data_IF_890110026026
#
_entry.id   IF_890110026026
#
_cell.length_a   1.000
_cell.length_b   1.000
_cell.length_c   1.000
_cell.angle_alpha   90.00
_cell.angle_beta   90.00
_cell.angle_gamma   90.00
#
_symmetry.space_group_name_H-M   'P 1'
#
loop_
_entity.id
_entity.type
_entity.pdbx_description
1 polymer ?
#
# COMPACT_ATOMS: atom_id res chain seq x y z
N UNK A 1 66.46 39.19 -31.02
CA UNK A 1 65.72 38.17 -32.06
C UNK A 1 66.89 37.14 -31.95
N UNK A 2 66.71 36.23 -31.08
CA UNK A 2 65.54 35.50 -30.52
C UNK A 2 65.85 35.08 -28.77
N UNK A 3 63.97 34.77 -29.28
CA UNK A 3 63.81 34.05 -27.47
C UNK A 3 63.84 32.78 -27.76
N UNK A 4 64.07 32.24 -27.27
CA UNK A 4 63.78 30.16 -27.01
C UNK A 4 63.52 30.53 -25.07
N UNK A 5 62.48 29.62 -25.27
CA UNK A 5 62.20 29.59 -23.54
C UNK A 5 62.65 28.72 -22.91
N UNK A 6 63.72 28.49 -21.73
CA UNK A 6 63.29 27.80 -20.60
C UNK A 6 61.91 27.08 -20.34
N UNK A 7 62.57 25.84 -19.35
CA UNK A 7 61.59 25.18 -19.00
C UNK A 7 60.87 24.15 -19.52
N UNK A 8 62.17 23.26 -20.29
CA UNK A 8 62.20 21.43 -20.26
C UNK A 8 62.54 20.81 -19.25
N UNK A 9 60.88 21.16 -17.74
CA UNK A 9 61.46 20.62 -16.61
C UNK A 9 60.23 20.66 -15.52
N UNK A 10 58.97 20.88 -16.68
CA UNK A 10 57.59 20.99 -16.00
C UNK A 10 56.70 20.24 -16.54
N UNK A 11 57.12 18.76 -17.33
CA UNK A 11 56.15 17.65 -17.95
C UNK A 11 56.17 16.16 -17.47
N UNK A 12 57.08 16.02 -16.37
CA UNK A 12 57.09 15.01 -15.60
C UNK A 12 56.64 14.67 -14.39
N UNK A 13 55.83 15.63 -13.82
CA UNK A 13 55.00 16.11 -12.71
C UNK A 13 53.07 16.02 -12.61
N UNK A 14 52.82 15.73 -14.14
CA UNK A 14 51.38 15.58 -14.00
C UNK A 14 50.68 14.50 -14.46
N UNK A 15 51.03 13.39 -14.20
CA UNK A 15 50.86 11.77 -14.55
C UNK A 15 51.00 10.98 -13.29
N UNK A 16 50.98 11.73 -11.85
CA UNK A 16 50.52 10.85 -10.97
C UNK A 16 49.47 11.57 -9.76
N UNK A 17 48.56 11.79 -10.38
CA UNK A 17 47.55 11.83 -9.50
C UNK A 17 46.07 10.55 -10.20
N UNK A 18 46.51 9.79 -10.45
CA UNK A 18 45.65 8.56 -10.48
C UNK A 18 45.72 7.71 -10.27
N UNK A 19 46.24 8.10 -8.62
CA UNK A 19 45.97 6.21 -7.49
C UNK A 19 44.92 7.04 -6.59
N UNK A 20 44.02 6.11 -6.58
CA UNK A 20 43.27 6.20 -5.00
C UNK A 20 41.81 6.63 -5.28
N UNK A 21 41.24 4.91 -5.81
CA UNK A 21 39.84 4.84 -5.61
C UNK A 21 39.98 4.06 -4.17
N UNK A 22 39.20 5.08 -3.76
CA UNK A 22 38.69 4.23 -1.82
C UNK A 22 37.20 4.69 -2.55
N UNK A 23 36.61 3.48 -2.98
CA UNK A 23 35.42 3.50 -2.72
C UNK A 23 35.20 3.23 -1.14
N UNK A 24 34.94 4.12 -0.04
CA UNK A 24 34.49 3.43 1.04
C UNK A 24 33.08 2.70 0.96
N UNK A 25 33.56 1.45 0.68
CA UNK A 25 32.28 0.52 0.64
C UNK A 25 32.46 -0.15 2.18
N UNK A 26 31.22 -0.30 2.71
CA UNK A 26 31.45 -0.69 3.93
C UNK A 26 31.52 0.02 5.22
N UNK A 27 31.35 1.13 5.73
CA UNK A 27 30.63 1.31 6.96
C UNK A 27 29.60 0.87 7.24
N UNK A 28 29.75 -0.10 8.55
CA UNK A 28 29.08 -1.47 8.81
C UNK A 28 27.41 -0.40 9.37
N UNK A 29 27.21 -0.45 8.32
CA UNK A 29 25.36 0.59 8.84
C UNK A 29 24.81 -0.78 10.11
N UNK A 30 24.85 -0.29 11.50
CA UNK A 30 24.17 -1.13 12.07
C UNK A 30 22.85 -0.33 12.25
N UNK A 31 21.40 -0.91 12.18
CA UNK A 31 20.48 -0.30 12.10
C UNK A 31 20.00 -0.13 13.57
N UNK A 32 20.40 0.92 14.03
CA UNK A 32 20.51 1.14 15.99
C UNK A 32 19.26 2.00 15.74
N UNK A 33 18.63 2.57 17.05
CA UNK A 33 17.77 3.46 17.16
C UNK A 33 18.30 4.66 16.86
N UNK A 34 19.41 4.86 17.65
CA UNK A 34 20.19 6.06 17.35
C UNK A 34 20.91 6.40 16.45
N UNK A 35 20.90 5.49 15.08
CA UNK A 35 21.21 5.57 13.61
C UNK A 35 20.01 5.89 13.23
N UNK A 36 18.78 5.96 13.75
CA UNK A 36 17.71 6.60 13.00
C UNK A 36 17.36 7.92 13.46
N UNK A 37 17.87 7.86 14.52
CA UNK A 37 17.80 9.39 15.07
C UNK A 37 18.35 10.32 14.67
N UNK A 38 19.55 9.82 14.49
CA UNK A 38 20.62 10.72 13.86
C UNK A 38 20.29 11.27 12.45
N UNK A 39 19.69 9.77 11.95
CA UNK A 39 19.66 10.14 9.93
C UNK A 39 18.36 10.97 9.91
N UNK A 40 17.02 10.98 10.78
CA UNK A 40 15.92 11.77 10.49
C UNK A 40 16.33 13.34 11.27
N UNK A 41 17.25 13.69 11.70
CA UNK A 41 17.79 14.88 12.67
C UNK A 41 18.58 15.17 10.92
N UNK A 42 19.97 14.68 10.64
CA UNK A 42 20.73 14.86 9.43
C UNK A 42 19.57 15.13 8.06
N UNK A 43 18.65 14.19 7.92
CA UNK A 43 18.34 13.98 6.68
C UNK A 43 16.80 14.47 6.88
N UNK A 44 16.54 15.35 5.89
CA UNK A 44 14.83 15.97 5.80
C UNK A 44 14.03 14.17 5.09
N UNK A 45 13.70 13.70 6.27
CA UNK A 45 12.51 12.89 5.63
C UNK A 45 11.73 13.38 5.10
N UNK A 46 11.04 12.87 3.58
CA UNK A 46 9.87 13.22 3.06
C UNK A 46 8.50 13.53 4.31
N UNK A 47 8.32 14.55 3.61
CA UNK A 47 6.74 14.55 4.71
C UNK A 47 5.69 14.22 4.21
N UNK A 48 4.51 13.29 5.21
CA UNK A 48 3.99 12.53 4.47
C UNK A 48 2.73 12.92 4.52
N UNK A 49 2.47 12.45 2.76
CA UNK A 49 1.34 12.98 1.85
C UNK A 49 -0.20 12.65 2.80
N UNK A 50 -1.07 13.77 2.46
CA UNK A 50 -2.43 14.09 2.99
C UNK A 50 -3.00 13.02 3.16
N UNK A 51 -3.07 11.83 2.61
CA UNK A 51 -3.49 10.62 2.10
C UNK A 51 -2.86 10.06 3.53
N UNK A 52 -2.12 9.74 3.67
CA UNK A 52 -1.61 9.10 4.94
C UNK A 52 -1.60 9.71 6.41
N UNK A 53 -1.56 11.31 6.26
CA UNK A 53 -1.68 12.16 7.52
C UNK A 53 -3.18 12.12 8.10
N UNK A 54 -4.15 12.39 7.37
CA UNK A 54 -5.73 12.27 7.53
C UNK A 54 -6.19 11.21 7.82
N UNK A 55 -6.18 10.10 7.18
CA UNK A 55 -7.04 8.88 7.20
C UNK A 55 -8.39 9.28 7.05
N UNK A 56 -9.00 9.63 6.10
CA UNK A 56 -10.25 10.22 6.01
C UNK A 56 -10.83 9.57 4.83
N UNK A 57 -11.95 9.26 4.74
CA UNK A 57 -12.77 8.71 3.20
C UNK A 57 -12.17 9.69 2.03
N UNK A 58 -11.62 10.68 2.11
CA UNK A 58 -11.49 11.22 0.97
C UNK A 58 -9.92 11.52 0.91
N UNK A 59 -8.75 10.52 2.14
CA UNK A 59 -7.48 11.00 2.10
C UNK A 59 -7.23 9.64 2.52
N UNK A 60 -7.42 8.66 1.80
CA UNK A 60 -6.79 7.20 2.39
C UNK A 60 -5.60 6.90 1.63
N UNK A 61 -4.52 5.91 2.94
CA UNK A 61 -3.72 5.86 1.94
C UNK A 61 -3.07 4.26 3.30
N UNK A 62 -1.34 4.12 2.59
CA UNK A 62 -1.14 2.93 3.59
C UNK A 62 0.77 3.21 3.91
N UNK A 63 0.46 3.54 5.62
CA UNK A 63 1.81 3.46 5.99
C UNK A 63 3.03 2.41 5.44
N UNK A 64 4.21 2.60 4.61
CA UNK A 64 5.16 1.88 4.45
C UNK A 64 6.76 2.29 5.23
N UNK A 65 6.92 1.47 5.69
CA UNK A 65 8.66 1.48 6.00
C UNK A 65 9.29 2.09 4.28
N UNK A 66 9.54 3.28 4.45
CA UNK A 66 10.84 3.67 3.28
C UNK A 66 11.94 2.87 2.90
N UNK A 67 12.14 3.17 1.84
CA UNK A 67 13.15 2.70 1.12
C UNK A 67 14.50 3.67 1.49
N UNK A 68 14.75 3.91 2.47
CA UNK A 68 15.97 5.22 3.27
C UNK A 68 16.52 3.73 3.71
N UNK A 69 18.08 4.03 3.92
CA UNK A 69 19.14 3.39 5.35
C UNK A 69 18.07 3.07 6.32
N UNK A 70 17.99 1.86 6.70
CA UNK A 70 17.69 1.06 7.63
C UNK A 70 15.85 1.70 7.81
N UNK A 71 15.25 1.78 6.83
CA UNK A 71 14.12 2.26 6.96
C UNK A 71 13.51 3.27 8.14
N UNK A 72 14.18 4.55 8.54
CA UNK A 72 14.37 5.02 9.16
C UNK A 72 12.97 5.91 9.30
N UNK A 73 12.48 6.33 8.06
CA UNK A 73 11.41 7.28 7.22
C UNK A 73 10.16 6.16 6.93
N UNK A 74 9.23 6.70 7.15
CA UNK A 74 8.13 6.62 6.54
C UNK A 74 7.35 7.01 5.24
N UNK A 75 6.90 5.92 4.44
CA UNK A 75 6.35 6.81 2.89
C UNK A 75 4.58 6.65 3.15
N UNK A 76 4.09 7.16 2.48
CA UNK A 76 2.92 7.14 2.27
C UNK A 76 2.55 6.44 0.92
N UNK A 77 1.71 5.62 1.35
CA UNK A 77 1.51 4.60 -0.71
C UNK A 77 -0.31 4.90 -0.87
N UNK A 78 -0.18 6.24 -1.81
CA UNK A 78 -1.80 6.57 -1.87
C UNK A 78 -3.13 5.16 -1.98
N UNK A 79 -4.13 5.50 -1.85
CA UNK A 79 -5.17 3.90 -2.30
C UNK A 79 -6.25 5.20 -3.73
N UNK A 80 -5.61 4.39 -4.73
CA UNK A 80 -6.64 4.73 -5.87
C UNK A 80 -7.83 4.42 -5.84
N UNK A 81 -8.50 5.30 -6.56
CA UNK A 81 -10.10 5.16 -6.76
C UNK A 81 -10.00 4.40 -7.92
N UNK A 82 -11.30 3.58 -7.75
CA UNK A 82 -12.22 2.88 -9.09
C UNK A 82 -11.51 3.92 -10.79
N UNK A 83 -11.21 2.78 -11.21
CA UNK A 83 -11.05 3.40 -13.07
C UNK A 83 -9.84 4.62 -12.40
N UNK A 84 -8.62 4.63 -11.86
CA UNK A 84 -7.69 5.19 -11.98
C UNK A 84 -6.69 4.68 -12.43
N UNK A 85 -5.31 5.19 -13.14
CA UNK A 85 -4.50 4.80 -13.80
C UNK A 85 -3.63 3.61 -12.45
N UNK A 86 -3.21 2.41 -13.04
CA UNK A 86 -2.55 1.92 -12.11
C UNK A 86 -1.26 1.12 -12.69
N UNK A 87 -0.19 0.70 -11.83
CA UNK A 87 0.76 -0.01 -12.70
C UNK A 87 0.65 -1.48 -12.13
N UNK A 88 0.65 -2.66 -13.08
CA UNK A 88 0.76 -3.77 -12.59
C UNK A 88 2.44 -4.56 -12.53
N UNK A 89 3.08 -3.56 -12.69
CA UNK A 89 4.89 -3.93 -12.45
C UNK A 89 4.99 -4.20 -13.86
N UNK A 90 6.40 -3.75 -14.51
CA UNK A 90 6.89 -4.74 -15.57
C UNK A 90 8.68 -3.71 -15.87
N UNK A 91 9.35 -4.40 -16.39
CA UNK A 91 10.81 -3.22 -16.83
C UNK A 91 10.27 -2.55 -17.55
N UNK A 92 10.86 -1.34 -17.08
CA UNK A 92 10.69 0.36 -17.10
C UNK A 92 9.47 1.01 -16.65
N UNK A 93 8.44 0.44 -16.00
CA UNK A 93 7.40 0.90 -15.48
C UNK A 93 7.86 1.70 -14.27
N UNK A 94 7.46 3.10 -13.99
CA UNK A 94 7.33 4.36 -13.22
C UNK A 94 6.87 2.93 -11.83
N UNK A 95 8.01 3.55 -10.91
CA UNK A 95 7.53 3.16 -9.39
C UNK A 95 6.39 3.67 -9.07
N UNK A 96 4.97 2.93 -8.80
CA UNK A 96 3.64 3.55 -8.73
C UNK A 96 3.53 4.25 -6.94
N UNK A 97 3.38 5.58 -7.68
CA UNK A 97 3.02 6.32 -6.12
C UNK A 97 1.99 6.07 -5.44
N UNK A 98 0.90 4.88 -5.90
CA UNK A 98 -0.08 4.37 -5.23
C UNK A 98 -0.68 2.97 -5.40
N UNK A 99 -1.54 2.54 -5.09
CA UNK A 99 -1.95 1.09 -4.96
C UNK A 99 -3.26 1.56 -5.16
N UNK A 100 -4.26 0.27 -5.92
CA UNK A 100 -5.52 0.30 -5.62
C UNK A 100 -6.36 0.15 -4.16
N UNK A 101 -7.44 1.04 -4.03
CA UNK A 101 -8.16 1.03 -3.09
C UNK A 101 -8.61 -0.38 -2.67
N UNK A 102 -8.84 -0.41 -1.41
CA UNK A 102 -9.55 -1.74 -0.89
C UNK A 102 -10.85 -2.70 -1.75
N UNK A 103 -10.32 -3.31 -2.39
CA UNK A 103 -11.38 -4.07 -3.07
C UNK A 103 -11.47 -3.80 -4.72
N UNK A 104 -10.39 -3.50 -5.22
CA UNK A 104 -9.80 -2.96 -6.00
C UNK A 104 -8.47 -3.91 -6.65
N UNK A 105 -8.79 -4.26 -7.66
CA UNK A 105 -7.73 -4.95 -8.21
C UNK A 105 -6.66 -4.11 -9.49
N UNK A 106 -5.59 -3.99 -9.64
CA UNK A 106 -4.92 -3.18 -11.22
C UNK A 106 -5.48 -4.55 -12.28
N UNK A 107 -5.74 -4.17 -12.99
CA UNK A 107 -5.90 -4.82 -14.58
C UNK A 107 -5.82 -3.82 -15.54
N UNK A 108 -5.19 -4.96 -16.85
CA UNK A 108 -5.81 -3.84 -18.26
C UNK A 108 -6.78 -4.64 -18.41
N UNK A 109 -8.33 -3.68 -19.23
CA UNK A 109 -9.19 -4.05 -19.32
C UNK A 109 -9.03 -4.27 -20.69
N UNK A 110 -9.55 -5.31 -21.50
CA UNK A 110 -9.79 -5.77 -22.77
C UNK A 110 -10.29 -4.53 -24.16
N UNK A 111 -9.09 -4.20 -24.51
CA UNK A 111 -8.50 -2.95 -25.76
C UNK A 111 -8.66 -1.89 -24.61
N UNK A 112 -8.02 -1.61 -24.18
CA UNK A 112 -7.75 -0.50 -23.40
C UNK A 112 -5.79 -0.72 -23.12
N UNK A 113 -4.64 0.41 -23.49
CA UNK A 113 -3.36 0.04 -23.85
C UNK A 113 -3.11 0.41 -22.46
N UNK A 114 -3.59 0.86 -20.93
CA UNK A 114 -3.35 1.32 -19.71
C UNK A 114 -4.13 0.28 -18.60
N UNK A 115 -3.75 0.09 -17.54
CA UNK A 115 -3.98 -1.04 -16.67
C UNK A 115 -4.75 0.15 -15.65
N UNK A 116 -6.18 -0.11 -15.21
CA UNK A 116 -7.39 0.34 -14.45
C UNK A 116 -7.22 0.02 -13.45
N UNK A 117 -7.67 0.47 -12.21
CA UNK A 117 -8.44 -0.09 -10.92
C UNK A 117 -9.72 -0.83 -11.03
N UNK A 118 -9.90 -1.50 -11.25
CA UNK A 118 -11.31 -2.52 -11.27
C UNK A 118 -11.53 -3.33 -10.05
N UNK A 119 -13.04 -3.23 -9.74
CA UNK A 119 -13.65 -4.28 -8.61
C UNK A 119 -13.26 -5.82 -8.79
N UNK A 120 -12.70 -6.10 -7.68
CA UNK A 120 -12.02 -7.52 -7.49
C UNK A 120 -13.08 -8.88 -7.69
N UNK A 121 -14.04 -8.37 -8.62
CA UNK A 121 -15.43 -9.63 -9.02
C UNK A 121 -14.91 -10.88 -9.49
N UNK A 122 -13.63 -10.80 -10.36
CA UNK A 122 -12.98 -11.80 -10.83
C UNK A 122 -12.38 -12.92 -9.92
N UNK A 123 -11.82 -12.32 -8.92
CA UNK A 123 -10.93 -13.03 -8.39
C UNK A 123 -11.05 -13.38 -6.78
N UNK A 124 -12.14 -12.32 -6.17
CA UNK A 124 -12.42 -12.69 -5.11
C UNK A 124 -14.16 -13.11 -4.57
N UNK A 125 -14.11 -13.86 -3.83
CA UNK A 125 -15.48 -14.74 -3.79
C UNK A 125 -16.38 -13.93 -2.90
N UNK A 126 -15.67 -13.17 -1.88
CA UNK A 126 -16.94 -12.35 -1.44
C UNK A 126 -17.39 -10.93 -2.40
N UNK A 127 -16.27 -10.09 -3.27
CA UNK A 127 -16.58 -9.66 -3.82
C UNK A 127 -17.91 -9.67 -4.74
N UNK A 128 -17.86 -11.01 -5.05
CA UNK A 128 -18.73 -11.35 -5.92
C UNK A 128 -19.95 -11.36 -5.18
N UNK A 129 -19.61 -11.88 -4.49
CA UNK A 129 -21.17 -12.65 -3.29
C UNK A 129 -21.66 -11.15 -2.79
N UNK A 130 -21.23 -10.11 -2.85
CA UNK A 130 -21.49 -8.32 -2.67
C UNK A 130 -22.29 -8.42 -3.90
N UNK A 131 -21.28 -8.17 -4.88
CA UNK A 131 -21.94 -8.15 -6.21
C UNK A 131 -23.90 -8.91 -6.28
N UNK A 132 -23.70 -9.75 -6.73
CA UNK A 132 -25.16 -10.99 -6.24
C UNK A 132 -26.17 -9.86 -5.14
N UNK A 133 -25.52 -9.96 -4.42
CA UNK A 133 -26.79 -9.48 -3.49
C UNK A 133 -26.63 -8.00 -3.72
N UNK A 134 -26.20 -7.07 -4.06
CA UNK A 134 -26.86 -5.71 -4.83
C UNK A 134 -27.36 -5.58 -5.92
N UNK A 135 -27.43 -7.28 -6.72
CA UNK A 135 -28.19 -7.44 -8.26
C UNK A 135 -29.50 -8.07 -7.41
N UNK A 136 -29.51 -8.72 -6.79
CA UNK A 136 -30.73 -9.26 -6.22
C UNK A 136 -31.77 -7.89 -5.19
N UNK A 137 -30.68 -7.05 -4.87
CA UNK A 137 -31.69 -5.88 -4.35
C UNK A 137 -32.42 -5.02 -4.99
N UNK A 138 -31.61 -4.71 -6.14
CA UNK A 138 -32.39 -3.59 -7.26
C UNK A 138 -33.27 -4.71 -7.96
N UNK A 139 -33.33 -5.72 -7.99
CA UNK A 139 -34.18 -6.60 -8.13
C UNK A 139 -35.91 -6.68 -7.85
N UNK A 140 -35.29 -6.34 -6.09
CA UNK A 140 -36.59 -7.08 -5.35
C UNK A 140 -36.53 -7.89 -4.67
N UNK A 141 -35.57 -9.32 -5.19
CA UNK A 141 -35.45 -10.21 -4.40
C UNK A 141 -34.86 -10.97 -2.84
N UNK A 142 -34.23 -9.74 -2.09
CA UNK A 142 -33.82 -9.67 -1.10
C UNK A 142 -34.82 -9.95 0.25
N UNK A 143 -34.57 -11.23 0.73
CA UNK A 143 -35.61 -11.55 2.10
C UNK A 143 -35.38 -10.61 3.21
N UNK A 144 -36.18 -10.32 3.83
CA UNK A 144 -35.52 -9.00 5.23
C UNK A 144 -34.90 -9.44 6.13
N UNK A 145 -34.09 -11.22 5.98
CA UNK A 145 -33.11 -11.56 6.83
C UNK A 145 -31.81 -12.03 5.88
N UNK A 146 -31.92 -11.30 4.78
CA UNK A 146 -30.50 -11.69 3.83
C UNK A 146 -30.27 -10.35 3.96
N UNK A 147 -28.44 -10.60 4.63
CA UNK A 147 -27.09 -9.60 4.59
C UNK A 147 -26.59 -9.25 3.13
N UNK A 148 -25.97 -8.12 3.35
CA UNK A 148 -24.89 -8.21 2.50
C UNK A 148 -23.96 -8.61 3.28
N UNK A 149 -22.74 -9.40 2.72
CA UNK A 149 -21.40 -9.74 2.97
C UNK A 149 -20.36 -8.98 2.93
N UNK A 150 -19.51 -9.06 3.72
CA UNK A 150 -18.54 -7.85 4.21
C UNK A 150 -17.40 -8.53 3.94
N UNK A 151 -16.85 -7.73 3.32
CA UNK A 151 -15.51 -8.43 2.44
C UNK A 151 -14.06 -7.46 3.55
N UNK A 152 -12.96 -8.03 3.48
CA UNK A 152 -11.68 -7.37 3.66
C UNK A 152 -11.27 -6.37 2.66
N UNK A 153 -10.47 -6.06 2.46
CA UNK A 153 -9.61 -5.04 1.56
C UNK A 153 -8.69 -5.92 0.57
N UNK A 154 -8.70 -7.20 0.68
CA UNK A 154 -7.91 -8.27 0.23
C UNK A 154 -8.81 -8.88 -0.82
N UNK A 155 -10.34 -9.24 -0.68
CA UNK A 155 -11.69 -9.71 -1.21
C UNK A 155 -11.37 -11.08 -0.53
N UNK A 156 -11.32 -11.32 0.87
CA UNK A 156 -11.93 -12.53 1.42
C UNK A 156 -13.44 -11.90 2.65
N UNK A 157 -13.58 -12.91 2.80
CA UNK A 157 -14.71 -12.36 3.67
C UNK A 157 -14.39 -12.21 5.44
N UNK A 158 -14.94 -10.55 5.59
CA UNK A 158 -14.06 -10.78 7.16
C UNK A 158 -14.28 -12.00 8.19
N UNK A 159 -13.70 -12.33 8.93
CA UNK A 159 -13.69 -12.82 9.29
C UNK A 159 -15.00 -13.59 10.72
N UNK A 160 -15.23 -12.40 10.86
CA UNK A 160 -16.64 -12.50 11.69
C UNK A 160 -17.76 -11.85 11.46
N UNK A 161 -18.95 -12.57 11.16
CA UNK A 161 -20.42 -11.92 11.02
C UNK A 161 -21.33 -11.82 11.60
N UNK A 162 -21.87 -10.91 12.21
CA UNK A 162 -22.65 -10.38 12.91
C UNK A 162 -23.65 -9.87 12.44
N UNK A 163 -25.20 -10.81 12.85
CA UNK A 163 -26.81 -10.27 12.07
C UNK A 163 -26.58 -9.68 13.30
N UNK A 164 -27.51 -8.39 13.25
CA UNK A 164 -28.04 -7.32 13.98
C UNK A 164 -29.13 -7.86 15.19
N UNK A 165 -29.38 -8.11 16.26
CA UNK A 165 -30.15 -8.55 17.18
C UNK A 165 -29.90 -9.56 17.57
N UNK A 166 -28.80 -10.41 16.61
CA UNK A 166 -28.57 -11.72 17.14
C UNK A 166 -27.25 -12.22 17.69
N UNK A 167 -26.35 -13.65 17.01
CA UNK A 167 -25.13 -13.69 17.31
C UNK A 167 -24.15 -13.24 16.34
N UNK A 168 -22.89 -13.17 16.39
CA UNK A 168 -22.30 -13.34 15.60
C UNK A 168 -21.29 -14.55 15.57
N UNK A 169 -21.02 -15.18 14.48
CA UNK A 169 -20.06 -15.92 14.59
C UNK A 169 -18.75 -16.10 13.09
N UNK A 170 -17.98 -17.16 13.21
CA UNK A 170 -16.95 -17.04 12.62
C UNK A 170 -17.73 -17.11 11.30
N UNK A 171 -16.74 -17.15 10.25
CA UNK A 171 -16.59 -17.06 8.74
C UNK A 171 -15.15 -18.34 8.46
N UNK A 172 -16.06 -19.06 7.21
CA UNK A 172 -14.42 -19.65 6.39
C UNK A 172 -14.36 -18.63 4.83
N UNK A 173 -12.91 -19.28 4.35
CA UNK A 173 -12.80 -18.24 3.31
C UNK A 173 -14.13 -18.07 2.11
N UNK A 174 -15.11 -19.15 2.11
CA UNK A 174 -16.10 -19.25 1.62
C UNK A 174 -17.36 -18.65 2.26
N UNK A 175 -17.49 -18.08 3.08
CA UNK A 175 -17.99 -17.46 3.89
C UNK A 175 -19.18 -18.20 4.55
N UNK A 176 -19.01 -19.28 4.33
CA UNK A 176 -19.72 -20.67 5.54
C UNK A 176 -19.64 -20.47 6.88
N UNK A 177 -20.09 -20.66 7.66
CA UNK A 177 -20.42 -20.33 8.97
C UNK A 177 -19.73 -21.50 9.86
N UNK A 178 -18.26 -21.28 10.89
CA UNK A 178 -18.27 -21.82 11.14
C UNK A 178 -18.16 -22.50 12.91
N UNK A 179 -17.34 -23.61 13.32
CA UNK A 179 -17.64 -23.00 14.87
C UNK A 179 -17.03 -22.23 15.69
N UNK A 180 -17.77 -21.51 16.74
CA UNK A 180 -17.22 -20.14 17.11
C UNK A 180 -18.59 -19.12 17.15
N UNK A 181 -19.41 -19.03 18.53
CA UNK A 181 -20.39 -18.00 18.26
C UNK A 181 -20.40 -17.08 19.40
N UNK A 182 -20.73 -15.95 19.21
CA UNK A 182 -21.09 -14.95 20.65
C UNK A 182 -22.11 -14.29 20.27
N UNK A 183 -22.63 -13.87 21.76
CA UNK A 183 -23.98 -13.11 21.26
C UNK A 183 -23.65 -11.53 21.38
N UNK A 184 -24.10 -11.03 20.35
CA UNK A 184 -23.82 -9.93 19.53
C UNK A 184 -24.90 -8.69 20.60
N UNK A 185 -24.82 -8.40 22.14
CA UNK A 185 -25.68 -7.63 22.68
C UNK A 185 -25.62 -6.24 22.49
N UNK A 186 -24.31 -5.85 21.27
CA UNK A 186 -23.93 -4.29 21.76
C UNK A 186 -25.30 -3.38 21.72
N UNK A 187 -26.46 -3.88 20.90
CA UNK A 187 -27.54 -2.99 20.85
C UNK A 187 -28.97 -3.22 21.96
N UNK A 188 -28.23 -4.36 22.91
CA UNK A 188 -29.81 -4.42 23.83
C UNK A 188 -28.86 -3.72 24.97
N UNK A 189 -29.60 -1.87 24.94
CA UNK A 189 -29.81 -1.83 26.51
C UNK A 189 -31.19 -2.12 26.94
N UNK A 190 -31.08 -3.11 27.67
CA UNK A 190 -32.40 -3.24 28.40
C UNK A 190 -32.48 -2.77 29.81
N UNK A 191 -32.87 -1.30 29.55
CA UNK A 191 -34.03 -0.60 30.09
C UNK A 191 -34.73 -1.58 31.31
N UNK A 192 -33.94 -2.19 32.46
CA UNK A 192 -34.78 -2.91 33.24
C UNK A 192 -35.57 -1.58 34.50
N UNK A 193 -36.60 -1.61 34.06
CA UNK A 193 -37.62 -0.43 34.81
C UNK A 193 -37.52 -1.14 36.23
#
# INVERSE_FOLDING_TARGET
>A
MIRLPNGLLLCMLSWALLAGAQIELAKNYVCTDDFCDNYRENSQCDTLKTACRAQNSTHNGILFPSATPCSCCQTCVENLLPGADCSVGGLGYPVPAGICGPGLFCKVAEGDEHPTCQPMQESSTCYTAQKEYEDQRQAGLIGHLMQRPTCDGDGNYQSVRCIPGQTCFSVDEEGNRIFGEAVNTANIQISMR
#
